data_IF_347044084494
#
_entry.id   IF_347044084494
#
_cell.length_a   1.000
_cell.length_b   1.000
_cell.length_c   1.000
_cell.angle_alpha   90.00
_cell.angle_beta   90.00
_cell.angle_gamma   90.00
#
_symmetry.space_group_name_H-M   'P 1'
#
loop_
_entity.id
_entity.type
_entity.pdbx_description
1 polymer ?
#
# COMPACT_ATOMS: atom_id res chain seq x y z
N UNK A 1 -4.99 18.08 11.59
CA UNK A 1 -6.15 18.97 11.38
C UNK A 1 -7.20 17.16 10.91
N UNK A 2 -8.61 17.47 12.03
CA UNK A 2 -9.42 16.61 11.82
C UNK A 2 -9.94 16.06 10.47
N UNK A 3 -10.24 15.27 10.03
CA UNK A 3 -10.60 14.55 8.68
C UNK A 3 -12.03 14.95 8.21
N UNK A 4 -12.63 15.81 7.85
CA UNK A 4 -13.77 15.88 7.72
C UNK A 4 -14.73 14.54 7.05
N UNK A 5 -15.87 14.12 7.33
CA UNK A 5 -16.77 13.32 6.54
C UNK A 5 -17.34 14.09 5.54
N UNK A 6 -17.61 13.12 4.43
CA UNK A 6 -18.58 13.70 3.56
C UNK A 6 -19.62 14.10 3.37
N UNK A 7 -20.50 14.18 4.85
CA UNK A 7 -21.57 14.77 5.65
C UNK A 7 -21.63 16.25 5.39
N UNK A 8 -20.50 16.31 6.55
CA UNK A 8 -20.06 17.75 6.87
C UNK A 8 -19.47 18.51 5.84
N UNK A 9 -19.06 17.84 4.74
CA UNK A 9 -18.63 18.87 3.32
C UNK A 9 -19.90 19.10 2.73
N UNK A 10 -20.81 18.43 2.83
CA UNK A 10 -22.13 18.58 2.38
C UNK A 10 -23.41 19.74 2.83
N UNK A 11 -23.12 19.37 4.63
CA UNK A 11 -23.80 19.91 5.71
C UNK A 11 -23.29 21.81 4.73
N UNK A 12 -22.19 22.12 5.10
CA UNK A 12 -21.30 23.34 4.87
C UNK A 12 -21.41 23.84 3.60
N UNK A 13 -21.44 22.92 2.40
CA UNK A 13 -21.55 23.53 1.61
C UNK A 13 -22.98 23.99 0.89
N UNK A 14 -23.84 23.26 1.27
CA UNK A 14 -25.81 23.78 0.95
C UNK A 14 -25.64 25.09 1.81
N UNK A 15 -25.16 25.01 3.28
CA UNK A 15 -25.24 26.28 4.32
C UNK A 15 -24.63 27.55 3.50
N UNK A 16 -23.71 27.49 2.71
CA UNK A 16 -23.19 28.29 1.69
C UNK A 16 -23.84 28.62 0.95
N UNK A 17 -24.36 27.41 0.17
CA UNK A 17 -25.02 27.74 -1.22
C UNK A 17 -26.97 28.62 -0.92
N UNK A 18 -26.85 27.98 0.33
CA UNK A 18 -28.47 29.03 1.27
C UNK A 18 -28.47 30.36 1.41
N UNK A 19 -27.03 31.08 1.50
CA UNK A 19 -26.53 31.97 2.15
C UNK A 19 -26.58 32.04 3.81
N UNK A 20 -26.62 30.99 4.47
CA UNK A 20 -27.02 31.34 5.93
C UNK A 20 -26.05 31.39 6.56
N UNK A 21 -24.43 31.64 5.96
CA UNK A 21 -23.65 32.09 7.09
C UNK A 21 -22.64 32.04 5.97
N UNK A 22 -21.25 32.93 6.13
CA UNK A 22 -20.46 33.46 5.32
C UNK A 22 -19.25 32.24 5.88
N UNK A 23 -17.95 32.45 5.18
CA UNK A 23 -17.17 31.14 4.57
C UNK A 23 -16.28 31.15 6.23
N UNK A 24 -15.99 32.19 6.72
CA UNK A 24 -15.29 32.44 8.15
C UNK A 24 -16.35 32.31 9.30
N UNK A 25 -18.09 32.15 9.72
CA UNK A 25 -18.78 31.65 10.70
C UNK A 25 -19.11 30.03 10.05
N UNK A 26 -18.72 29.46 9.02
CA UNK A 26 -18.76 28.28 9.13
C UNK A 26 -17.59 27.55 9.25
N UNK A 27 -16.37 28.29 9.50
CA UNK A 27 -15.21 27.62 9.68
C UNK A 27 -15.27 27.68 11.05
N UNK A 28 -15.85 28.44 11.68
CA UNK A 28 -15.53 28.71 13.01
C UNK A 28 -16.55 27.82 14.13
N UNK A 29 -17.91 27.60 13.59
CA UNK A 29 -18.91 26.73 13.87
C UNK A 29 -18.61 25.08 14.04
N UNK A 30 -17.48 25.00 12.56
CA UNK A 30 -17.55 23.78 12.46
C UNK A 30 -16.04 23.07 13.09
N UNK A 31 -15.54 24.65 13.29
CA UNK A 31 -14.12 24.25 14.11
C UNK A 31 -12.92 23.89 12.40
N UNK A 32 -13.29 24.59 11.38
CA UNK A 32 -12.06 24.77 10.41
C UNK A 32 -11.19 25.40 9.91
N UNK A 33 -10.40 25.27 9.48
CA UNK A 33 -9.56 26.38 8.88
C UNK A 33 -10.42 26.95 7.71
N UNK A 34 -10.26 28.27 7.59
CA UNK A 34 -11.35 29.15 6.16
C UNK A 34 -10.79 28.56 4.81
N UNK A 35 -9.60 28.08 4.61
CA UNK A 35 -9.33 27.78 3.60
C UNK A 35 -9.96 26.28 2.95
N UNK A 36 -9.79 25.38 4.53
CA UNK A 36 -10.51 23.99 3.83
C UNK A 36 -11.90 24.34 3.83
N UNK A 37 -12.85 24.82 3.97
CA UNK A 37 -14.21 25.33 3.44
C UNK A 37 -14.59 26.18 2.43
N UNK A 38 -13.14 27.06 1.75
CA UNK A 38 -12.61 27.73 0.61
C UNK A 38 -12.72 26.42 -0.08
N UNK A 39 -12.07 25.74 -0.02
CA UNK A 39 -11.47 24.75 -0.85
C UNK A 39 -12.91 23.56 -1.50
N UNK A 40 -14.01 22.94 0.03
CA UNK A 40 -14.67 22.28 -0.41
C UNK A 40 -15.82 23.34 -1.10
N UNK A 41 -15.97 24.55 -1.04
CA UNK A 41 -16.99 24.93 -1.80
C UNK A 41 -16.25 25.14 -3.28
N UNK A 42 -15.18 25.32 -3.60
CA UNK A 42 -14.23 24.95 -4.91
C UNK A 42 -14.74 24.00 -4.95
N UNK A 43 -14.63 22.98 -4.36
CA UNK A 43 -14.44 21.49 -5.22
C UNK A 43 -16.13 20.54 -5.86
N UNK A 44 -16.99 21.35 -4.54
CA UNK A 44 -18.41 21.51 -5.20
C UNK A 44 -18.54 21.88 -6.56
N UNK A 45 -18.53 23.25 -6.80
CA UNK A 45 -18.75 23.72 -8.45
C UNK A 45 -18.16 23.04 -9.17
N UNK A 46 -17.18 22.06 -9.00
CA UNK A 46 -16.67 20.52 -10.07
C UNK A 46 -17.39 19.22 -9.45
N UNK A 47 -18.51 19.02 -9.52
CA UNK A 47 -19.12 18.15 -8.54
C UNK A 47 -18.34 17.08 -7.73
N UNK A 48 -17.33 17.32 -6.68
CA UNK A 48 -16.03 16.95 -5.97
C UNK A 48 -16.19 16.86 -4.63
N UNK A 49 -17.12 16.62 -3.84
CA UNK A 49 -17.48 16.90 -2.52
C UNK A 49 -16.85 15.68 -1.87
N UNK A 50 -16.93 13.95 -2.66
CA UNK A 50 -15.72 12.84 -2.00
C UNK A 50 -14.55 13.43 -1.41
N UNK A 51 -13.81 13.16 -0.31
CA UNK A 51 -12.53 12.88 -0.75
C UNK A 51 -11.84 12.22 -1.78
N UNK A 52 -10.80 12.78 -2.01
CA UNK A 52 -10.08 11.91 -3.03
C UNK A 52 -9.68 10.55 -2.02
N UNK A 53 -9.31 9.09 -3.39
CA UNK A 53 -9.04 8.12 -2.51
C UNK A 53 -7.17 8.34 -2.02
N UNK A 54 -7.14 8.33 -0.72
CA UNK A 54 -5.81 8.00 -0.77
C UNK A 54 -4.49 7.26 -1.49
N UNK A 55 -3.86 8.23 -2.21
CA UNK A 55 -2.81 7.66 -2.97
C UNK A 55 -2.18 6.36 -2.65
N UNK A 56 -1.82 5.19 -3.06
CA UNK A 56 -0.77 4.53 -2.89
C UNK A 56 0.05 4.21 -4.18
N UNK A 57 1.49 3.68 -4.04
CA UNK A 57 2.43 3.49 -4.51
C UNK A 57 2.13 2.23 -5.50
N UNK A 58 2.04 2.45 -6.85
CA UNK A 58 1.70 1.45 -7.88
C UNK A 58 2.63 0.35 -7.67
N UNK A 59 1.87 -1.09 -7.59
CA UNK A 59 2.94 -2.08 -7.63
C UNK A 59 4.27 -2.12 -8.65
N UNK A 60 5.07 -3.16 -8.07
CA UNK A 60 6.08 -2.86 -9.15
C UNK A 60 6.14 -4.23 -10.14
N UNK A 61 5.04 -5.04 -10.22
CA UNK A 61 4.18 -6.25 -10.90
C UNK A 61 3.00 -5.38 -11.24
N UNK A 62 2.45 -5.85 -12.66
CA UNK A 62 1.60 -5.93 -13.33
C UNK A 62 0.52 -7.34 -13.14
N UNK A 63 -0.67 -7.35 -13.27
CA UNK A 63 -1.54 -8.37 -13.14
C UNK A 63 -1.37 -10.07 -13.95
N UNK A 64 -1.05 -9.36 -15.02
CA UNK A 64 -0.42 -10.51 -16.50
C UNK A 64 1.08 -11.25 -15.65
N UNK A 65 2.02 -10.05 -15.22
CA UNK A 65 3.08 -10.54 -15.11
C UNK A 65 3.27 -11.57 -13.23
N UNK A 66 2.21 -10.96 -12.81
CA UNK A 66 1.97 -12.06 -11.45
C UNK A 66 1.53 -13.83 -12.41
N UNK A 67 0.91 -13.51 -13.04
CA UNK A 67 0.54 -14.95 -14.05
C UNK A 67 1.97 -15.75 -14.10
N UNK A 68 2.74 -15.07 -14.89
CA UNK A 68 3.78 -15.36 -15.67
C UNK A 68 4.86 -15.58 -14.52
N UNK A 69 5.07 -15.07 -13.63
CA UNK A 69 5.56 -15.12 -12.40
C UNK A 69 5.20 -16.77 -11.67
N UNK A 70 3.79 -17.19 -11.21
CA UNK A 70 3.61 -18.06 -10.99
C UNK A 70 3.78 -19.11 -11.69
N UNK A 71 3.33 -19.44 -13.23
CA UNK A 71 4.36 -20.30 -14.00
C UNK A 71 5.47 -20.33 -13.88
N UNK A 72 6.54 -19.20 -13.90
CA UNK A 72 7.77 -19.83 -13.87
C UNK A 72 8.50 -20.47 -12.55
N UNK A 73 7.96 -20.36 -11.48
CA UNK A 73 8.30 -21.07 -10.14
C UNK A 73 7.60 -22.11 -10.46
N UNK A 74 6.58 -22.81 -10.98
CA UNK A 74 5.84 -23.96 -11.16
C UNK A 74 6.97 -24.73 -11.96
N UNK A 75 7.48 -24.09 -12.77
CA UNK A 75 8.31 -24.69 -14.04
C UNK A 75 9.69 -24.66 -13.17
N UNK A 76 9.97 -24.06 -12.37
CA UNK A 76 11.66 -23.67 -11.48
C UNK A 76 11.39 -23.33 -10.33
N UNK A 77 11.36 -24.39 -9.03
CA UNK A 77 10.89 -23.91 -8.03
C UNK A 77 12.17 -24.09 -6.89
N UNK A 78 13.19 -24.00 -7.21
CA UNK A 78 14.75 -24.29 -6.66
C UNK A 78 15.00 -22.03 -7.33
N UNK A 79 14.19 -22.10 -8.06
CA UNK A 79 14.94 -20.48 -8.46
C UNK A 79 15.12 -19.76 -7.45
N UNK A 80 16.07 -19.30 -7.39
CA UNK A 80 16.95 -18.27 -6.20
C UNK A 80 15.90 -16.97 -6.66
N UNK A 81 15.41 -15.75 -5.41
CA UNK A 81 15.08 -14.75 -5.44
C UNK A 81 15.93 -13.47 -6.42
N UNK A 82 16.99 -13.81 -6.71
CA UNK A 82 17.98 -13.20 -7.23
C UNK A 82 17.72 -13.57 -9.09
N UNK A 83 18.13 -14.45 -9.41
CA UNK A 83 17.30 -14.88 -10.39
C UNK A 83 15.84 -14.49 -11.24
N UNK A 84 14.73 -14.91 -10.43
CA UNK A 84 13.35 -13.95 -10.34
C UNK A 84 13.44 -12.77 -10.71
N UNK A 85 14.46 -12.27 -10.01
CA UNK A 85 14.69 -10.51 -10.59
C UNK A 85 15.07 -10.88 -11.77
N UNK A 86 16.32 -11.00 -12.45
CA UNK A 86 16.97 -10.95 -13.54
C UNK A 86 16.60 -11.69 -14.78
N UNK A 87 15.68 -12.22 -14.41
CA UNK A 87 14.43 -12.92 -15.34
C UNK A 87 13.53 -12.13 -15.59
N UNK A 88 12.90 -11.42 -14.83
CA UNK A 88 11.66 -10.21 -15.07
C UNK A 88 12.26 -8.95 -15.42
N UNK A 89 13.73 -9.05 -15.78
CA UNK A 89 14.33 -7.40 -15.27
C UNK A 89 14.06 -6.20 -14.77
N UNK A 90 13.46 -6.86 -13.58
CA UNK A 90 12.57 -5.16 -12.73
C UNK A 90 13.73 -4.60 -12.14
N UNK A 91 13.69 -3.79 -11.68
CA UNK A 91 14.49 -2.99 -10.45
C UNK A 91 13.88 -2.93 -8.58
N UNK A 92 13.82 -4.04 -8.78
CA UNK A 92 13.10 -4.34 -7.26
C UNK A 92 14.04 -4.86 -6.33
N UNK A 93 13.63 -4.76 -4.93
CA UNK A 93 14.01 -5.19 -4.29
C UNK A 93 13.96 -6.78 -3.76
N UNK A 94 14.75 -7.51 -3.59
CA UNK A 94 14.82 -9.39 -2.96
C UNK A 94 13.02 -9.21 -2.35
N UNK A 95 13.60 -8.22 -1.32
CA UNK A 95 11.98 -8.30 -0.13
C UNK A 95 11.22 -7.80 -0.99
N UNK A 96 10.80 -7.11 -2.45
CA UNK A 96 9.68 -6.88 -3.00
C UNK A 96 9.06 -8.19 -3.63
N UNK A 97 10.54 -8.88 -4.17
CA UNK A 97 10.01 -10.33 -4.90
C UNK A 97 9.28 -10.86 -3.73
N UNK A 98 10.10 -11.33 -2.72
CA UNK A 98 9.25 -12.22 -1.63
C UNK A 98 8.03 -12.06 -1.33
N UNK A 99 7.85 -10.48 -0.89
CA UNK A 99 6.25 -10.00 -0.61
C UNK A 99 4.78 -10.76 -2.36
N UNK A 100 5.65 -10.55 -3.03
CA UNK A 100 5.17 -10.50 -4.10
C UNK A 100 4.47 -11.83 -4.40
N UNK A 101 5.25 -13.07 -3.94
CA UNK A 101 5.86 -14.59 -4.10
C UNK A 101 4.48 -15.12 -2.78
N UNK A 102 4.78 -14.41 -1.65
CA UNK A 102 3.50 -14.59 -0.24
C UNK A 102 2.01 -14.23 -1.35
N UNK A 103 2.25 -13.22 -1.47
CA UNK A 103 0.63 -12.78 -2.22
C UNK A 103 0.06 -13.66 -3.14
N UNK A 104 0.63 -13.82 -4.18
CA UNK A 104 0.43 -14.90 -4.73
C UNK A 104 0.18 -16.67 -3.87
N UNK A 105 0.43 -16.95 -3.18
CA UNK A 105 0.20 -18.12 -1.66
C UNK A 105 1.26 -18.88 -2.14
N UNK A 106 2.43 -18.52 -2.70
CA UNK A 106 3.63 -19.28 -2.35
C UNK A 106 4.17 -19.82 -0.64
N UNK A 107 4.25 -20.45 -0.24
CA UNK A 107 5.05 -20.74 0.82
C UNK A 107 6.75 -21.59 0.77
N UNK A 108 7.54 -20.87 1.04
CA UNK A 108 8.54 -21.60 0.96
C UNK A 108 8.81 -22.79 2.34
N UNK A 109 8.57 -24.47 1.73
CA UNK A 109 8.19 -25.63 2.58
C UNK A 109 9.77 -25.21 2.64
N UNK A 110 10.48 -25.45 4.38
CA UNK A 110 11.46 -25.81 4.54
C UNK A 110 11.73 -27.51 4.58
N UNK A 111 12.14 -27.78 3.05
CA UNK A 111 12.99 -29.37 3.67
C UNK A 111 13.87 -29.44 4.69
N UNK A 112 14.08 -30.49 5.34
CA UNK A 112 14.86 -31.37 5.92
C UNK A 112 16.45 -31.34 5.37
N UNK A 113 16.98 -31.02 3.93
CA UNK A 113 18.12 -30.73 3.29
C UNK A 113 18.59 -29.47 3.26
N UNK A 114 17.88 -28.71 3.84
CA UNK A 114 18.52 -27.20 3.96
C UNK A 114 19.49 -27.63 5.47
N UNK A 115 20.95 -27.98 4.72
CA UNK A 115 22.05 -28.10 6.03
C UNK A 115 21.84 -27.90 7.22
N UNK A 116 21.32 -28.53 7.78
CA UNK A 116 21.31 -28.00 9.27
C UNK A 116 22.45 -27.78 9.46
N UNK A 117 22.59 -26.37 10.54
CA UNK A 117 24.31 -25.92 10.99
C UNK A 117 24.19 -26.65 12.33
N UNK A 118 25.13 -27.52 11.80
CA UNK A 118 25.68 -28.85 12.93
C UNK A 118 25.96 -27.89 13.69
N UNK A 119 25.20 -27.88 15.19
CA UNK A 119 26.32 -27.59 16.90
C UNK A 119 27.24 -28.56 16.62
N UNK A 120 28.82 -27.14 16.08
CA UNK A 120 29.52 -28.09 16.18
C UNK A 120 29.84 -28.55 17.61
N UNK A 121 30.35 -29.52 17.85
CA UNK A 121 30.47 -30.63 18.92
C UNK A 121 31.39 -30.16 19.88
N UNK A 122 31.25 -30.33 20.61
CA UNK A 122 32.23 -29.83 21.60
C UNK A 122 32.86 -30.83 22.05
N UNK A 123 34.35 -30.39 21.28
CA UNK A 123 35.60 -31.02 21.43
C UNK A 123 36.04 -31.46 22.92
N UNK A 124 35.52 -32.51 23.54
CA UNK A 124 36.05 -33.32 25.11
C UNK A 124 38.07 -33.32 24.21
N UNK A 125 38.65 -32.42 25.52
CA UNK A 125 40.15 -32.02 25.32
C UNK A 125 40.03 -33.53 26.17
N UNK A 126 41.53 -34.34 25.66
CA UNK A 126 42.05 -35.57 26.78
C UNK A 126 42.54 -35.34 27.88
N UNK A 127 42.56 -36.00 28.89
CA UNK A 127 42.75 -35.75 29.65
C UNK A 127 44.28 -35.66 29.90
#
# INVERSE_FOLDING_TARGET
MKQATPEIRSIVVAAYFAGTASRKQLADIFGYHIETVSRWIRCSRVGRLAPLPRGHRISVFNANELVQLAAFIENNPDATLAEIRTHFAKSCSLVAIHKIIQKIGYVFKKNAEGKRARARGHSQKPR
#
